data_IF_881325155536
#
_entry.id   IF_881325155536
#
_cell.length_a   1.000
_cell.length_b   1.000
_cell.length_c   1.000
_cell.angle_alpha   90.00
_cell.angle_beta   90.00
_cell.angle_gamma   90.00
#
_symmetry.space_group_name_H-M   'P 1'
#
loop_
_entity.id
_entity.type
_entity.pdbx_description
1 polymer ?
#
# COMPACT_ATOMS: atom_id res chain seq x y z
N UNK A 1 -17.86 18.93 -9.69
CA UNK A 1 -17.40 18.11 -7.84
C UNK A 1 -15.92 18.74 -7.93
N UNK A 2 -15.45 19.24 -7.03
CA UNK A 2 -13.84 19.30 -6.27
C UNK A 2 -14.00 17.96 -6.19
N UNK A 3 -12.79 17.71 -6.57
CA UNK A 3 -11.77 16.18 -6.41
C UNK A 3 -11.24 16.58 -4.73
N UNK A 4 -11.13 15.85 -3.80
CA UNK A 4 -10.15 16.01 -2.83
C UNK A 4 -9.44 14.96 -2.51
N UNK A 5 -8.08 15.32 -2.03
CA UNK A 5 -7.50 13.93 -2.09
C UNK A 5 -6.74 15.28 -0.73
N UNK A 6 -6.43 14.46 0.40
CA UNK A 6 -5.83 14.92 1.66
C UNK A 6 -6.24 16.80 1.98
N UNK A 7 -6.99 16.79 1.93
CA UNK A 7 -7.73 18.55 2.58
C UNK A 7 -7.28 19.22 1.50
N UNK A 8 -6.98 18.95 0.22
CA UNK A 8 -6.43 19.42 -0.48
C UNK A 8 -7.43 19.41 -2.13
N UNK A 9 -7.76 20.31 -2.92
CA UNK A 9 -8.63 20.59 -3.20
C UNK A 9 -8.15 20.10 -5.12
N UNK A 10 -8.23 19.34 -5.75
CA UNK A 10 -8.07 19.51 -7.58
C UNK A 10 -9.37 19.37 -8.02
N UNK A 11 -9.52 20.26 -9.50
CA UNK A 11 -10.21 20.39 -10.24
C UNK A 11 -11.10 18.61 -10.92
N UNK A 12 -9.60 17.93 -10.89
CA UNK A 12 -10.78 16.35 -11.67
C UNK A 12 -9.77 15.27 -11.15
N UNK A 13 -9.81 14.20 -11.13
CA UNK A 13 -9.36 13.16 -11.15
C UNK A 13 -7.86 13.26 -11.84
N UNK A 14 -7.85 13.58 -13.10
CA UNK A 14 -6.81 13.65 -14.34
C UNK A 14 -5.83 15.02 -13.40
N UNK A 15 -6.04 15.98 -13.19
CA UNK A 15 -5.44 17.20 -11.94
C UNK A 15 -4.54 16.21 -11.41
N UNK A 16 -5.19 15.24 -10.34
CA UNK A 16 -4.15 14.85 -9.46
C UNK A 16 -3.47 13.28 -9.97
N UNK A 17 -4.00 13.19 -10.69
CA UNK A 17 -2.79 11.63 -11.53
C UNK A 17 -2.17 12.67 -12.03
N UNK A 18 -2.21 13.43 -12.86
CA UNK A 18 -0.84 14.93 -13.31
C UNK A 18 0.18 15.53 -12.69
N UNK A 19 -0.49 16.16 -11.33
CA UNK A 19 0.12 16.84 -10.52
C UNK A 19 0.10 16.83 -9.54
N UNK A 20 -0.80 15.28 -8.60
CA UNK A 20 -0.64 15.39 -7.01
C UNK A 20 0.64 14.36 -7.14
N UNK A 21 0.89 14.61 -5.76
CA UNK A 21 2.06 13.52 -5.42
C UNK A 21 1.32 12.36 -4.96
N UNK A 22 1.97 11.19 -6.18
CA UNK A 22 1.55 9.90 -6.29
C UNK A 22 1.92 9.58 -4.57
N UNK A 23 2.42 7.70 -4.81
CA UNK A 23 3.77 7.58 -4.03
C UNK A 23 4.63 7.72 -3.86
N UNK A 24 5.07 7.82 -2.05
CA UNK A 24 6.05 8.36 -1.74
C UNK A 24 6.88 7.02 -1.77
N UNK A 25 8.21 7.70 -1.80
CA UNK A 25 9.62 6.77 -1.97
C UNK A 25 10.29 6.77 -1.14
N UNK A 26 11.50 6.91 -0.61
CA UNK A 26 12.86 7.07 -0.38
C UNK A 26 13.38 7.27 -1.96
N UNK A 27 14.23 8.91 -1.67
CA UNK A 27 14.63 8.82 -3.15
C UNK A 27 16.02 8.60 -2.94
N UNK A 28 16.44 7.09 -4.15
CA UNK A 28 17.83 6.27 -3.43
C UNK A 28 18.50 7.29 -3.82
N UNK A 29 20.02 7.50 -2.68
CA UNK A 29 21.18 7.93 -3.49
C UNK A 29 21.68 6.97 -4.67
N UNK A 30 23.03 7.89 -5.69
CA UNK A 30 23.39 7.28 -6.98
C UNK A 30 24.15 5.72 -6.74
N UNK A 31 24.46 5.70 -5.21
CA UNK A 31 25.27 4.13 -4.68
C UNK A 31 23.87 3.26 -4.75
N UNK A 32 23.19 3.60 -4.43
CA UNK A 32 21.70 2.62 -3.80
C UNK A 32 21.07 2.03 -5.38
N UNK A 33 21.05 3.12 -6.40
CA UNK A 33 20.76 2.55 -7.77
C UNK A 33 21.85 1.99 -8.28
N UNK A 34 23.00 2.04 -8.32
CA UNK A 34 24.19 1.16 -8.99
C UNK A 34 23.88 -0.37 -7.88
N UNK A 35 24.05 -0.19 -6.82
CA UNK A 35 24.11 -1.57 -5.97
C UNK A 35 22.59 -2.32 -6.16
N UNK A 36 21.90 -1.59 -6.30
CA UNK A 36 20.35 -2.36 -7.20
C UNK A 36 20.42 -3.02 -8.28
N UNK A 37 21.09 -1.94 -9.18
CA UNK A 37 21.31 -2.18 -10.80
C UNK A 37 22.10 -3.42 -10.72
N UNK A 38 23.06 -3.71 -10.13
CA UNK A 38 23.78 -4.71 -9.66
C UNK A 38 23.40 -6.18 -9.11
N UNK A 39 22.37 -6.21 -8.28
CA UNK A 39 21.77 -7.27 -7.70
C UNK A 39 20.64 -7.40 -9.20
N UNK A 40 19.92 -6.82 -9.67
CA UNK A 40 18.91 -6.79 -10.65
C UNK A 40 19.57 -7.84 -11.99
N UNK A 41 20.69 -7.27 -12.60
CA UNK A 41 21.80 -8.29 -13.19
C UNK A 41 21.73 -9.42 -12.99
N UNK A 42 22.49 -9.57 -11.47
CA UNK A 42 22.65 -10.84 -11.07
C UNK A 42 21.80 -11.93 -10.82
N UNK A 43 20.20 -11.22 -10.54
CA UNK A 43 19.43 -12.51 -10.68
C UNK A 43 18.61 -12.31 -11.97
N UNK A 44 19.07 -11.95 -12.81
CA UNK A 44 18.60 -11.57 -14.22
C UNK A 44 18.46 -13.12 -14.70
N UNK A 45 19.70 -13.85 -14.20
CA UNK A 45 19.72 -15.08 -14.47
C UNK A 45 19.27 -16.52 -13.76
N UNK A 46 18.88 -16.38 -12.66
CA UNK A 46 17.38 -17.03 -11.56
C UNK A 46 16.24 -16.30 -11.42
N UNK A 47 16.11 -16.05 -12.60
CA UNK A 47 14.29 -15.82 -12.70
C UNK A 47 13.91 -17.37 -13.04
N UNK A 48 13.48 -18.05 -11.72
CA UNK A 48 12.53 -18.98 -11.35
C UNK A 48 11.54 -17.91 -12.24
N UNK A 49 10.88 -18.51 -13.65
CA UNK A 49 9.97 -18.24 -13.43
C UNK A 49 8.85 -18.58 -12.49
N UNK A 50 8.24 -17.54 -11.56
CA UNK A 50 7.45 -18.10 -10.50
C UNK A 50 6.42 -18.83 -11.05
N UNK A 51 6.27 -20.21 -10.84
CA UNK A 51 5.12 -20.90 -11.11
C UNK A 51 4.05 -19.92 -9.94
N UNK A 52 2.64 -20.14 -10.43
CA UNK A 52 1.66 -19.60 -10.19
C UNK A 52 1.54 -19.47 -8.33
N UNK A 53 1.47 -18.04 -7.75
CA UNK A 53 2.03 -17.64 -6.87
C UNK A 53 1.07 -17.11 -6.20
N UNK A 54 0.29 -17.78 -5.04
CA UNK A 54 -0.74 -17.17 -4.27
C UNK A 54 -0.40 -15.80 -2.93
N UNK A 55 -0.60 -15.16 -3.22
CA UNK A 55 -0.48 -13.89 -1.80
C UNK A 55 -1.73 -13.62 -1.30
N UNK A 56 -1.57 -14.05 -0.07
CA UNK A 56 -3.31 -13.44 0.44
C UNK A 56 -3.05 -12.50 1.31
N UNK A 57 -3.59 -11.14 1.54
CA UNK A 57 -4.08 -10.24 1.67
C UNK A 57 -4.25 -9.83 3.11
N UNK A 58 -3.79 -9.15 3.66
CA UNK A 58 -4.33 -9.10 4.97
C UNK A 58 -4.76 -7.40 5.11
N UNK A 59 -6.02 -6.93 5.41
CA UNK A 59 -6.29 -5.75 5.16
C UNK A 59 -6.69 -4.91 6.72
N UNK A 60 -5.84 -3.64 7.53
CA UNK A 60 -6.10 -3.44 8.57
C UNK A 60 -6.48 -1.92 8.31
N UNK A 61 -7.72 -1.66 8.59
CA UNK A 61 -8.02 -0.34 8.08
C UNK A 61 -8.52 0.27 9.75
N UNK A 62 -7.86 1.22 9.12
CA UNK A 62 -7.56 2.09 10.69
C UNK A 62 -8.83 3.31 10.22
N UNK A 63 -9.55 3.29 11.02
CA UNK A 63 -10.61 4.51 11.27
C UNK A 63 -10.41 5.43 12.14
N UNK A 64 -11.57 6.56 11.87
CA UNK A 64 -11.61 7.94 12.62
C UNK A 64 -12.94 7.95 13.00
N UNK A 65 -14.09 7.73 13.86
CA UNK A 65 -15.42 7.61 13.59
C UNK A 65 -15.32 6.85 12.71
N UNK A 66 -16.43 8.13 11.94
CA UNK A 66 -17.16 7.35 10.99
C UNK A 66 -16.20 7.56 9.16
N UNK A 67 -14.73 8.10 9.99
CA UNK A 67 -13.73 7.86 8.73
C UNK A 67 -13.28 7.02 8.33
N UNK A 68 -12.39 6.45 7.17
CA UNK A 68 -12.06 5.62 6.87
C UNK A 68 -12.21 4.41 6.56
N UNK A 69 -13.79 4.20 6.90
CA UNK A 69 -14.60 3.06 6.40
C UNK A 69 -14.31 2.26 5.27
N UNK A 70 -13.99 0.98 4.95
CA UNK A 70 -13.84 0.92 3.61
C UNK A 70 -15.13 -0.33 3.15
N UNK A 71 -16.09 -0.14 2.67
CA UNK A 71 -16.60 -1.31 2.56
C UNK A 71 -15.86 -2.37 1.63
N UNK A 72 -16.87 -3.88 1.82
CA UNK A 72 -16.19 -5.02 1.47
C UNK A 72 -16.34 -5.09 -0.28
N UNK A 73 -16.78 -4.43 -0.74
CA UNK A 73 -17.11 -4.32 -2.43
C UNK A 73 -15.97 -3.42 -3.16
N UNK A 74 -15.10 -2.67 -2.15
CA UNK A 74 -13.99 -1.44 -2.20
C UNK A 74 -12.94 -2.44 -2.25
N UNK A 75 -12.80 -3.20 -1.17
CA UNK A 75 -11.55 -4.59 -1.16
C UNK A 75 -11.81 -5.13 -2.27
N UNK A 76 -12.88 -5.50 -2.53
CA UNK A 76 -13.17 -6.77 -3.76
C UNK A 76 -12.58 -6.46 -5.17
N UNK A 77 -12.91 -4.71 -4.99
CA UNK A 77 -12.47 -4.12 -6.77
C UNK A 77 -11.23 -4.13 -6.83
N UNK A 78 -10.62 -3.97 -5.37
CA UNK A 78 -8.73 -3.34 -5.60
C UNK A 78 -8.20 -4.87 -5.64
N UNK A 79 -8.63 -5.85 -5.02
CA UNK A 79 -8.18 -7.27 -4.95
C UNK A 79 -8.06 -7.40 -6.33
N UNK A 80 -9.53 -7.39 -7.57
CA UNK A 80 -9.37 -7.49 -8.87
C UNK A 80 -8.69 -6.95 -9.71
N UNK A 81 -8.52 -5.85 -9.24
CA UNK A 81 -7.39 -4.87 -10.26
C UNK A 81 -6.04 -5.21 -9.71
N UNK A 82 -5.75 -5.51 -8.84
CA UNK A 82 -4.41 -6.27 -8.60
C UNK A 82 -4.47 -7.63 -9.33
N UNK A 83 -5.01 -8.50 -9.56
CA UNK A 83 -5.12 -9.44 -10.33
C UNK A 83 -5.09 -8.80 -11.54
N UNK A 84 -5.79 -8.72 -12.11
CA UNK A 84 -5.52 -7.69 -13.80
C UNK A 84 -4.33 -7.49 -13.91
N UNK A 85 -3.74 -6.23 -13.25
CA UNK A 85 -2.45 -5.69 -13.55
C UNK A 85 -1.53 -6.74 -13.10
N UNK A 86 -1.59 -7.73 -12.61
CA UNK A 86 -0.49 -8.98 -12.32
C UNK A 86 -0.69 -10.26 -12.98
N UNK A 87 -1.51 -10.55 -13.46
CA UNK A 87 -2.03 -11.69 -14.28
C UNK A 87 -1.03 -12.44 -15.43
N UNK A 88 -0.43 -11.48 -15.60
CA UNK A 88 1.11 -11.51 -16.97
C UNK A 88 1.67 -12.01 -16.25
N UNK A 89 2.19 -12.07 -15.32
CA UNK A 89 3.50 -12.31 -14.49
C UNK A 89 3.11 -13.56 -13.26
N UNK A 90 1.99 -14.01 -13.66
CA UNK A 90 1.69 -15.47 -12.46
C UNK A 90 1.45 -15.26 -10.59
N UNK A 91 1.06 -13.69 -10.81
CA UNK A 91 0.42 -13.50 -9.16
C UNK A 91 -0.94 -13.66 -9.00
N UNK A 92 -1.23 -14.52 -8.27
CA UNK A 92 -2.88 -13.92 -7.85
C UNK A 92 -2.45 -13.27 -6.26
N UNK A 93 -3.44 -12.73 -6.18
CA UNK A 93 -3.72 -11.90 -5.00
C UNK A 93 -5.16 -12.89 -4.15
N UNK A 94 -5.46 -12.74 -3.12
CA UNK A 94 -6.42 -13.16 -2.52
C UNK A 94 -7.02 -12.50 -0.75
N UNK A 95 -8.11 -12.52 -0.58
CA UNK A 95 -8.35 -12.26 1.19
C UNK A 95 -9.38 -12.75 2.00
N UNK A 96 -9.52 -12.99 3.00
CA UNK A 96 -10.56 -13.48 3.62
C UNK A 96 -10.87 -12.00 4.65
N UNK A 97 -12.57 -12.06 4.66
CA UNK A 97 -13.23 -11.31 4.99
C UNK A 97 -12.77 -11.34 6.62
N UNK A 98 -12.63 -12.48 7.28
CA UNK A 98 -12.52 -13.34 8.69
C UNK A 98 -11.46 -12.22 9.16
N UNK A 99 -10.50 -12.34 8.50
CA UNK A 99 -9.12 -11.63 8.54
C UNK A 99 -9.24 -9.90 8.38
N UNK A 100 -10.34 -9.44 8.28
CA UNK A 100 -10.32 -7.91 7.58
C UNK A 100 -10.32 -7.44 9.45
N UNK A 101 -9.40 -6.65 9.71
CA UNK A 101 -9.52 -6.29 10.79
C UNK A 101 -10.18 -4.35 10.85
N UNK A 102 -10.76 -3.76 11.62
CA UNK A 102 -11.46 -2.45 11.43
C UNK A 102 -10.47 -1.69 13.16
N UNK A 103 -10.04 -0.99 13.22
CA UNK A 103 -9.23 -0.47 14.15
C UNK A 103 -9.95 1.53 14.47
N UNK A 104 -10.37 1.55 15.19
CA UNK A 104 -10.51 3.04 15.66
C UNK A 104 -9.24 4.10 17.19
N UNK A 105 -8.27 4.42 15.88
CA UNK A 105 -6.84 4.85 16.39
C UNK A 105 -6.84 6.14 15.65
N UNK A 106 -7.33 7.07 16.04
CA UNK A 106 -6.75 8.39 15.53
C UNK A 106 -4.99 8.77 15.43
N UNK A 107 -4.35 8.41 15.99
CA UNK A 107 -3.18 8.55 16.21
C UNK A 107 -2.32 7.78 15.54
N UNK A 108 -3.05 6.68 14.82
CA UNK A 108 -2.67 6.03 13.82
C UNK A 108 -3.34 6.21 12.24
N UNK A 109 -4.79 6.34 12.64
CA UNK A 109 -5.09 7.72 11.37
C UNK A 109 -4.82 8.03 10.14
N UNK A 110 -3.72 9.55 11.40
CA UNK A 110 -3.30 10.66 10.78
C UNK A 110 -1.85 9.82 11.04
N UNK A 111 -1.06 8.80 10.81
CA UNK A 111 0.37 8.61 11.09
C UNK A 111 0.73 8.82 9.70
N UNK A 112 1.93 9.56 9.72
CA UNK A 112 3.08 10.11 8.60
C UNK A 112 4.36 9.23 8.78
N UNK A 113 4.87 8.69 7.58
CA UNK A 113 6.06 8.06 6.63
C UNK A 113 6.99 8.08 7.70
N UNK A 114 7.29 6.89 8.35
CA UNK A 114 8.68 6.85 9.32
C UNK A 114 8.09 7.14 10.42
N UNK A 115 6.82 7.02 10.88
CA UNK A 115 6.46 8.40 12.36
C UNK A 115 6.73 6.66 13.08
N UNK A 116 6.45 7.27 14.73
CA UNK A 116 6.67 6.69 15.85
C UNK A 116 5.31 5.97 15.89
N UNK A 117 4.21 6.66 15.47
CA UNK A 117 2.49 5.98 15.17
C UNK A 117 2.61 4.87 13.73
N UNK A 118 3.02 4.53 13.18
CA UNK A 118 3.38 4.35 12.00
C UNK A 118 4.37 2.84 12.48
N UNK A 119 5.29 2.80 12.93
CA UNK A 119 5.98 1.57 13.37
C UNK A 119 4.90 0.88 14.37
N UNK A 120 4.45 1.87 15.38
CA UNK A 120 3.44 0.88 16.34
C UNK A 120 2.94 0.01 16.03
N UNK A 121 1.66 1.16 14.82
CA UNK A 121 0.71 0.32 14.04
C UNK A 121 0.84 -1.00 13.19
N UNK A 122 2.24 -1.25 12.73
CA UNK A 122 2.51 -2.07 12.28
C UNK A 122 3.48 -3.22 13.05
N UNK A 123 4.11 -2.86 14.26
CA UNK A 123 4.26 -4.12 15.08
C UNK A 123 2.79 -4.33 15.65
N UNK A 124 2.12 -3.83 15.70
CA UNK A 124 0.32 -4.06 16.69
C UNK A 124 -0.23 -4.99 16.02
N UNK A 125 -0.08 -5.04 14.29
CA UNK A 125 -1.71 -5.09 13.61
C UNK A 125 -0.75 -6.33 12.44
N UNK A 126 0.19 -6.20 12.38
CA UNK A 126 0.84 -7.05 11.39
C UNK A 126 0.93 -8.04 11.30
N UNK A 127 0.04 -9.42 10.53
CA UNK A 127 0.13 -10.22 9.97
C UNK A 127 2.09 -10.64 9.93
N UNK A 128 2.49 -11.87 9.79
CA UNK A 128 3.70 -12.26 9.54
C UNK A 128 3.77 -11.84 8.14
N UNK A 129 5.12 -11.08 7.87
CA UNK A 129 5.49 -10.20 6.71
C UNK A 129 5.94 -11.35 5.57
N UNK A 130 6.39 -12.34 6.11
CA UNK A 130 6.57 -13.58 5.11
C UNK A 130 5.68 -14.40 4.02
N UNK A 131 4.62 -14.11 4.90
CA UNK A 131 3.15 -15.03 4.47
C UNK A 131 2.53 -14.07 3.62
N UNK A 132 2.05 -13.08 4.40
CA UNK A 132 1.19 -12.24 4.16
C UNK A 132 1.33 -10.86 3.88
N UNK A 133 0.57 -10.53 2.40
CA UNK A 133 0.32 -9.18 2.22
C UNK A 133 -0.23 -8.00 3.34
N UNK A 134 0.46 -7.44 4.01
CA UNK A 134 -0.67 -6.62 4.83
C UNK A 134 -0.88 -4.74 3.85
N UNK A 135 -1.90 -4.95 4.45
CA UNK A 135 -2.51 -3.54 3.81
C UNK A 135 -3.21 -2.91 4.77
N UNK A 136 -2.33 -1.76 5.24
CA UNK A 136 -2.88 -0.57 5.95
C UNK A 136 -3.44 0.19 5.29
N UNK A 137 -4.71 0.85 5.86
CA UNK A 137 -5.76 1.79 5.48
C UNK A 137 -5.91 3.17 6.07
N UNK A 138 -5.75 4.31 6.19
CA UNK A 138 -5.92 5.83 7.00
C UNK A 138 -5.37 6.61 6.22
N UNK A 139 -5.97 7.87 7.11
CA UNK A 139 -5.98 9.22 6.20
C UNK A 139 -4.88 9.41 6.65
N UNK A 140 -4.14 9.32 5.75
CA UNK A 140 -2.50 9.78 5.61
C UNK A 140 -2.52 11.27 5.01
N UNK A 141 -1.69 11.94 6.18
CA UNK A 141 -1.12 13.56 6.48
C UNK A 141 -0.31 13.75 5.11
N UNK A 142 -0.16 15.02 4.66
CA UNK A 142 1.47 15.09 4.15
C UNK A 142 0.87 14.94 1.85
N UNK A 143 -0.08 14.91 1.77
CA UNK A 143 -1.27 14.83 0.01
C UNK A 143 -0.51 13.42 -0.24
N UNK A 144 -0.42 12.34 0.22
CA UNK A 144 0.44 11.03 -0.06
C UNK A 144 -1.06 9.86 -0.01
N UNK A 145 -0.75 9.36 -1.31
CA UNK A 145 -1.90 7.87 -1.39
C UNK A 145 -1.58 6.99 -1.15
N UNK A 146 0.31 6.79 -0.37
CA UNK A 146 0.09 5.66 0.28
C UNK A 146 2.20 6.00 0.13
N UNK A 147 2.56 4.57 0.55
CA UNK A 147 4.01 4.55 1.05
C UNK A 147 3.88 3.04 0.79
N UNK A 148 4.71 2.17 -0.15
CA UNK A 148 5.33 0.96 -0.21
C UNK A 148 6.91 0.79 0.61
N UNK A 149 7.12 -0.30 1.53
CA UNK A 149 8.21 -0.21 2.13
C UNK A 149 8.98 -0.96 1.02
N UNK A 150 10.31 -0.79 0.60
CA UNK A 150 10.97 -1.93 -0.10
C UNK A 150 11.99 -2.53 0.85
N UNK A 151 12.16 -3.76 0.25
CA UNK A 151 12.97 -4.45 0.80
C UNK A 151 14.03 -4.47 1.33
N UNK A 152 14.73 -4.13 2.51
CA UNK A 152 15.53 -4.26 2.98
C UNK A 152 15.55 -4.79 4.81
N UNK A 153 14.71 -4.55 4.82
CA UNK A 153 14.17 -4.77 6.37
C UNK A 153 12.60 -5.62 6.90
N UNK A 154 11.84 -4.72 5.83
CA UNK A 154 10.10 -5.68 6.00
C UNK A 154 9.65 -5.34 4.44
N UNK A 155 8.63 -6.43 4.76
CA UNK A 155 7.97 -6.72 3.38
C UNK A 155 6.48 -5.91 3.38
N UNK A 156 5.92 -4.60 3.76
CA UNK A 156 5.01 -3.91 3.91
C UNK A 156 4.36 -3.07 3.57
N UNK A 157 3.34 -2.41 3.29
CA UNK A 157 2.55 -2.07 2.10
C UNK A 157 1.34 -0.85 2.72
N UNK A 158 2.14 0.22 3.29
CA UNK A 158 0.80 1.24 3.75
C UNK A 158 -0.02 1.79 2.58
N UNK A 159 -0.87 1.87 2.43
CA UNK A 159 -1.98 2.62 1.27
C UNK A 159 -2.84 3.50 1.93
N UNK A 160 -2.77 4.92 1.81
CA UNK A 160 -4.15 5.92 1.82
C UNK A 160 -5.25 6.11 0.43
N UNK A 161 -6.29 4.94 0.71
CA UNK A 161 -7.10 4.59 -0.42
C UNK A 161 -8.22 6.37 -0.22
N UNK A 162 -7.88 7.24 -0.29
CA UNK A 162 -8.70 8.09 -1.13
C UNK A 162 -9.20 8.20 -2.12
N UNK A 163 -10.05 7.76 -2.07
CA UNK A 163 -11.35 7.09 -2.75
C UNK A 163 -11.08 7.02 -4.44
N UNK A 164 -10.31 6.05 -4.78
CA UNK A 164 -10.55 5.52 -6.21
C UNK A 164 -12.63 5.52 -6.28
N UNK A 165 -12.99 6.57 -6.99
CA UNK A 165 -13.93 5.74 -7.90
C UNK A 165 -13.78 7.14 -9.43
#
# INVERSE_FOLDING_TARGET
>A
MAFFINNKEFKDQEEFIRYGRGCATKIPTPIDILRVDEEIKANQTRRQLFLDLTIEIRFHHITYGARGLITRTQRERQVELLNTAYSNVGLTFTYSEQEVKFIDNVNWYNMGHGSASERQAKTTLGADPHKYLNFYTGGLVAGLLGWATFLTIWREILISMAWLC
#
